data_IF_211602203303
#
_entry.id   IF_211602203303
#
_cell.length_a   1.000
_cell.length_b   1.000
_cell.length_c   1.000
_cell.angle_alpha   90.00
_cell.angle_beta   90.00
_cell.angle_gamma   90.00
#
_symmetry.space_group_name_H-M   'P 1'
#
loop_
_entity.id
_entity.type
_entity.pdbx_description
1 polymer ?
#
# COMPACT_ATOMS: atom_id res chain seq x y z
N UNK A 1 -40.81 -7.96 8.42
CA UNK A 1 -39.53 -7.07 7.77
C UNK A 1 -37.93 -7.51 7.54
N UNK A 2 -37.68 -7.44 6.38
CA UNK A 2 -36.75 -8.14 6.03
C UNK A 2 -35.95 -7.07 5.38
N UNK A 3 -34.71 -6.11 6.39
CA UNK A 3 -34.15 -5.67 5.71
C UNK A 3 -32.63 -6.26 4.66
N UNK A 4 -32.95 -5.74 3.36
CA UNK A 4 -31.88 -6.09 2.05
C UNK A 4 -30.73 -5.80 2.88
N UNK A 5 -29.95 -6.44 3.27
CA UNK A 5 -28.36 -6.15 3.02
C UNK A 5 -28.32 -5.13 1.89
N UNK A 6 -27.76 -4.48 1.59
CA UNK A 6 -27.05 -3.07 0.70
C UNK A 6 -25.81 -3.82 0.70
N UNK A 7 -25.51 -4.57 -0.18
CA UNK A 7 -24.07 -5.22 -0.66
C UNK A 7 -23.84 -3.60 -1.17
N UNK A 8 -23.23 -3.20 -1.33
CA UNK A 8 -22.33 -1.85 -2.02
C UNK A 8 -22.08 -2.46 -3.53
N UNK A 9 -22.22 -1.70 -4.56
CA UNK A 9 -21.88 -2.62 -5.82
C UNK A 9 -20.22 -2.35 -5.67
N UNK A 10 -19.79 -3.62 -5.78
CA UNK A 10 -18.57 -3.61 -5.73
C UNK A 10 -17.62 -2.75 -6.36
N UNK A 11 -16.49 -1.76 -5.63
CA UNK A 11 -16.09 -0.67 -6.34
C UNK A 11 -15.39 -1.74 -7.32
N UNK A 12 -15.18 -1.64 -8.73
CA UNK A 12 -14.39 -2.10 -9.73
C UNK A 12 -13.61 -1.15 -10.25
N UNK A 13 -11.91 -1.68 -9.82
CA UNK A 13 -11.16 -1.02 -10.11
C UNK A 13 -10.80 -0.76 -11.41
N UNK A 14 -10.50 0.31 -11.95
CA UNK A 14 -10.04 1.22 -13.07
C UNK A 14 -8.64 0.85 -13.64
N UNK A 15 -8.32 0.55 -14.90
CA UNK A 15 -6.77 1.72 -15.34
C UNK A 15 -6.68 2.49 -15.21
N UNK A 16 -7.96 3.41 -15.53
CA UNK A 16 -8.11 5.01 -15.39
C UNK A 16 -7.57 5.57 -14.19
N UNK A 17 -8.30 4.82 -12.91
CA UNK A 17 -7.68 4.74 -11.29
C UNK A 17 -6.11 4.90 -11.24
N UNK A 18 -5.91 3.65 -11.60
CA UNK A 18 -4.47 3.39 -11.66
C UNK A 18 -3.56 4.26 -12.48
N UNK A 19 -4.32 4.91 -13.81
CA UNK A 19 -3.16 5.27 -14.50
C UNK A 19 -3.15 7.13 -13.71
N UNK A 20 -4.37 7.28 -13.03
CA UNK A 20 -4.44 8.55 -12.59
C UNK A 20 -3.40 8.66 -11.37
N UNK A 21 -3.20 8.34 -10.69
CA UNK A 21 -2.09 7.84 -9.16
C UNK A 21 -0.79 7.57 -9.90
N UNK A 22 -0.38 6.98 -11.45
CA UNK A 22 0.53 6.70 -12.06
C UNK A 22 1.03 8.43 -12.27
N UNK A 23 0.05 8.92 -12.79
CA UNK A 23 0.45 10.70 -13.40
C UNK A 23 1.03 11.75 -12.27
N UNK A 24 0.17 11.24 -11.03
CA UNK A 24 0.41 12.10 -9.61
C UNK A 24 1.97 11.81 -9.79
N UNK A 25 2.11 10.17 -9.20
CA UNK A 25 3.41 9.50 -8.76
C UNK A 25 4.55 10.68 -9.53
N UNK A 26 4.21 10.81 -11.10
CA UNK A 26 5.51 11.11 -12.73
C UNK A 26 5.24 12.42 -12.23
N UNK A 27 4.22 13.50 -11.80
CA UNK A 27 4.27 14.65 -11.77
C UNK A 27 4.94 15.01 -10.72
N UNK A 28 4.98 14.38 -8.97
CA UNK A 28 6.09 14.73 -7.76
C UNK A 28 7.35 14.20 -8.18
N UNK A 29 7.84 13.04 -8.91
CA UNK A 29 9.34 12.70 -9.63
C UNK A 29 9.53 13.70 -10.91
N UNK A 30 9.25 14.50 -11.43
CA UNK A 30 9.09 15.75 -12.60
C UNK A 30 9.69 16.78 -11.34
N UNK A 31 8.50 17.56 -10.34
CA UNK A 31 8.51 18.60 -9.33
C UNK A 31 10.36 18.70 -8.76
N UNK A 32 10.36 17.61 -8.11
CA UNK A 32 11.87 17.11 -7.82
C UNK A 32 12.98 17.13 -8.65
N UNK A 33 13.04 17.15 -9.60
CA UNK A 33 13.75 17.34 -11.00
C UNK A 33 14.06 18.32 -11.39
N UNK A 34 13.04 19.37 -11.20
CA UNK A 34 12.83 20.80 -12.32
C UNK A 34 13.81 21.58 -11.38
N UNK A 35 14.81 22.18 -11.91
CA UNK A 35 15.13 23.69 -11.01
C UNK A 35 14.25 24.54 -10.58
N UNK A 36 14.60 24.79 -9.10
CA UNK A 36 13.85 26.47 -8.89
C UNK A 36 12.77 25.51 -8.10
N UNK A 37 11.96 24.76 -8.03
CA UNK A 37 10.75 23.76 -7.50
C UNK A 37 11.14 24.12 -6.33
N UNK A 38 10.26 24.75 -5.27
CA UNK A 38 10.25 24.60 -4.31
C UNK A 38 9.82 23.79 -3.30
N UNK A 39 10.46 22.98 -2.31
CA UNK A 39 9.91 22.14 -1.93
C UNK A 39 8.46 22.42 -0.92
N UNK A 40 7.38 21.48 -1.40
CA UNK A 40 6.06 21.66 -1.10
C UNK A 40 4.90 23.45 -1.19
N UNK A 41 5.70 23.69 -2.23
CA UNK A 41 4.70 24.47 -3.07
C UNK A 41 3.36 23.73 -3.98
N UNK A 42 3.30 22.57 -4.13
CA UNK A 42 2.70 21.72 -4.78
C UNK A 42 2.08 20.87 -3.94
N UNK A 43 0.74 20.20 -4.00
CA UNK A 43 -0.16 18.82 -3.93
C UNK A 43 -1.02 18.17 -4.54
N UNK A 44 -0.90 16.94 -4.15
CA UNK A 44 -2.00 16.44 -4.78
C UNK A 44 -2.75 15.54 -3.70
N UNK A 45 -3.72 15.29 -3.85
CA UNK A 45 -4.81 14.08 -3.30
C UNK A 45 -4.79 12.69 -4.15
N UNK A 46 -4.55 11.87 -2.83
CA UNK A 46 -4.67 10.40 -3.48
C UNK A 46 -5.83 9.75 -2.95
N UNK A 47 -6.85 9.43 -3.70
CA UNK A 47 -8.20 8.76 -2.92
C UNK A 47 -8.04 7.33 -3.03
N UNK A 48 -8.63 6.37 -2.05
CA UNK A 48 -8.47 4.95 -1.88
C UNK A 48 -8.91 4.25 -2.80
N UNK A 49 -9.34 4.65 -4.02
CA UNK A 49 -9.97 3.92 -5.43
C UNK A 49 -8.52 3.77 -6.00
N UNK A 50 -7.79 4.81 -6.22
CA UNK A 50 -6.70 5.00 -6.85
C UNK A 50 -5.85 4.25 -6.28
N UNK A 51 -5.41 4.19 -4.92
CA UNK A 51 -4.54 3.30 -4.19
C UNK A 51 -5.07 1.85 -4.43
N UNK A 52 -6.05 1.42 -4.20
CA UNK A 52 -6.61 0.07 -4.96
C UNK A 52 -6.69 -0.34 -6.15
N UNK A 53 -6.55 0.81 -6.83
CA UNK A 53 -6.40 0.31 -8.22
C UNK A 53 -5.16 0.32 -9.01
N UNK A 54 -4.48 1.34 -8.12
CA UNK A 54 -2.27 1.09 -8.44
C UNK A 54 -2.51 -0.54 -8.37
N UNK A 55 -2.46 -0.86 -6.93
CA UNK A 55 -2.34 -1.93 -6.47
C UNK A 55 -2.66 -3.06 -7.36
N UNK A 56 -3.63 -3.55 -7.47
CA UNK A 56 -4.22 -4.38 -8.87
C UNK A 56 -3.65 -4.15 -10.49
N UNK A 57 -3.52 -2.96 -11.01
CA UNK A 57 -2.82 -2.96 -12.45
C UNK A 57 -1.45 -2.91 -12.11
N UNK A 58 -1.00 -1.56 -11.63
CA UNK A 58 0.47 -1.31 -11.80
C UNK A 58 1.58 -1.98 -10.69
N UNK A 59 0.96 -2.67 -9.80
CA UNK A 59 2.06 -3.69 -9.01
C UNK A 59 2.45 -4.73 -9.07
N UNK A 60 1.15 -5.59 -9.74
CA UNK A 60 0.65 -7.11 -10.50
C UNK A 60 1.84 -7.86 -10.23
N UNK A 61 3.21 -7.52 -10.95
CA UNK A 61 4.40 -7.92 -11.63
C UNK A 61 5.35 -7.77 -10.49
N UNK A 62 5.33 -7.12 -9.44
CA UNK A 62 6.12 -7.16 -8.14
C UNK A 62 5.39 -7.73 -6.84
N UNK A 63 4.45 -8.26 -7.21
CA UNK A 63 3.85 -9.15 -6.31
C UNK A 63 3.57 -10.64 -6.64
N UNK A 64 3.96 -11.45 -5.52
CA UNK A 64 3.95 -12.96 -5.79
C UNK A 64 3.00 -13.36 -5.76
N UNK A 65 2.10 -12.87 -5.83
CA UNK A 65 0.62 -13.48 -5.92
C UNK A 65 -0.37 -13.12 -6.55
N UNK A 66 -1.52 -13.49 -6.89
CA UNK A 66 -2.54 -12.93 -7.03
C UNK A 66 -3.55 -12.08 -6.35
N UNK A 67 -3.95 -10.96 -6.48
CA UNK A 67 -4.82 -10.03 -5.83
C UNK A 67 -5.97 -10.07 -6.47
N UNK A 68 -6.53 -10.55 -5.96
CA UNK A 68 -8.36 -11.04 -6.18
C UNK A 68 -9.15 -9.94 -5.83
N UNK A 69 -8.98 -9.47 -4.38
CA UNK A 69 -9.24 -8.03 -4.12
C UNK A 69 -8.53 -7.26 -2.76
N UNK A 70 -8.79 -5.85 -3.14
CA UNK A 70 -8.23 -5.04 -2.17
C UNK A 70 -9.54 -3.83 -1.30
N UNK A 71 -9.82 -3.90 -0.50
CA UNK A 71 -10.37 -2.44 0.21
C UNK A 71 -9.81 -1.71 1.12
N UNK A 72 -9.23 0.05 1.00
CA UNK A 72 -8.51 0.69 1.33
C UNK A 72 -9.23 1.25 2.06
N UNK A 73 -8.54 1.44 3.42
CA UNK A 73 -9.53 2.57 3.97
C UNK A 73 -8.73 3.78 4.91
N UNK A 74 -8.86 4.53 4.68
CA UNK A 74 -8.20 5.86 4.74
C UNK A 74 -9.16 6.29 6.12
N UNK A 75 -8.22 6.89 7.42
CA UNK A 75 -8.90 7.45 8.30
C UNK A 75 -7.68 8.04 9.09
N UNK A 76 -8.19 9.59 9.33
CA UNK A 76 -7.34 10.08 10.07
C UNK A 76 -6.30 9.14 10.58
N UNK A 77 -4.80 9.57 10.12
CA UNK A 77 -3.36 9.29 10.62
C UNK A 77 -2.96 7.54 10.24
N UNK A 78 -4.33 7.05 10.06
CA UNK A 78 -4.28 5.39 9.66
C UNK A 78 -4.12 4.61 8.44
N UNK A 79 -3.78 4.16 8.07
CA UNK A 79 -4.18 2.98 7.09
C UNK A 79 -4.34 1.86 7.23
N UNK A 80 -5.68 1.14 6.81
CA UNK A 80 -6.15 -0.46 6.68
C UNK A 80 -6.54 -0.65 5.21
N UNK A 81 -6.28 -1.69 5.04
CA UNK A 81 -6.87 -2.85 3.72
C UNK A 81 -6.71 -3.89 4.47
N UNK A 82 -8.34 -4.34 3.96
CA UNK A 82 -8.74 -6.09 3.59
C UNK A 82 -8.45 -6.57 2.42
N UNK A 83 -7.06 -7.36 2.13
CA UNK A 83 -7.15 -7.88 1.13
C UNK A 83 -7.34 -9.42 0.69
N UNK A 84 -7.48 -9.65 -0.47
CA UNK A 84 -8.05 -11.20 -0.76
C UNK A 84 -6.76 -11.73 -1.83
N UNK A 85 -5.82 -12.06 -1.24
CA UNK A 85 -4.65 -13.14 -2.22
C UNK A 85 -4.50 -14.52 -2.57
N UNK A 86 -4.66 -14.88 -4.04
CA UNK A 86 -4.14 -16.36 -3.61
C UNK A 86 -2.78 -16.34 -4.51
N UNK A 87 -2.08 -16.93 -3.57
CA UNK A 87 -0.79 -17.94 -3.76
C UNK A 87 -1.10 -19.27 -4.89
N UNK A 88 -0.17 -19.30 -6.20
CA UNK A 88 -0.43 -20.01 -7.07
C UNK A 88 0.73 -21.03 -6.39
N UNK A 89 0.47 -22.50 -7.06
CA UNK A 89 1.82 -23.62 -6.85
C UNK A 89 3.13 -23.38 -7.32
N UNK A 90 3.14 -22.18 -7.57
CA UNK A 90 4.40 -22.03 -8.24
C UNK A 90 5.02 -20.62 -7.67
N UNK A 91 4.10 -19.58 -6.53
CA UNK A 91 4.62 -18.34 -6.04
C UNK A 91 5.86 -17.85 -5.83
N UNK A 92 6.47 -19.53 -4.85
CA UNK A 92 7.86 -18.77 -4.22
C UNK A 92 9.11 -19.58 -4.67
N UNK A 93 9.13 -20.64 -5.90
CA UNK A 93 9.67 -21.11 -6.29
C UNK A 93 9.58 -22.68 -5.44
N UNK A 94 9.60 -22.63 -4.69
CA UNK A 94 10.02 -23.94 -3.44
C UNK A 94 8.31 -24.93 -3.67
N UNK A 95 8.68 -26.02 -4.44
CA UNK A 95 7.07 -26.87 -4.17
C UNK A 95 6.58 -27.01 -2.62
N UNK A 96 7.60 -27.25 -1.72
CA UNK A 96 7.03 -27.39 -0.15
C UNK A 96 6.76 -26.18 0.36
N UNK A 97 7.12 -25.16 0.07
CA UNK A 97 6.51 -23.91 0.31
C UNK A 97 5.03 -23.58 0.11
N UNK A 98 4.89 -23.44 -1.33
CA UNK A 98 4.02 -23.45 -2.11
C UNK A 98 2.65 -24.51 -1.75
N UNK A 99 3.00 -25.55 -1.40
CA UNK A 99 2.08 -26.63 -0.89
C UNK A 99 1.60 -26.29 0.23
N UNK A 100 2.43 -25.31 1.04
CA UNK A 100 1.80 -25.08 2.72
C UNK A 100 0.81 -23.73 2.65
N UNK A 101 1.30 -22.64 1.86
CA UNK A 101 0.75 -21.39 1.68
C UNK A 101 -0.37 -21.27 0.38
N UNK A 102 -0.36 -22.07 -0.61
CA UNK A 102 -0.92 -22.07 -1.30
C UNK A 102 -2.35 -21.99 -0.97
N UNK A 103 -3.24 -21.30 -1.87
CA UNK A 103 -4.77 -20.90 -1.84
C UNK A 103 -4.59 -19.59 -1.69
N UNK A 104 -6.31 -19.54 -1.03
CA UNK A 104 -6.73 -17.84 -1.04
C UNK A 104 -6.78 -17.71 0.05
N UNK A 105 -6.05 -16.47 1.07
CA UNK A 105 -5.96 -16.02 1.68
C UNK A 105 -6.93 -14.41 1.86
N UNK A 106 -7.08 -14.53 3.21
CA UNK A 106 -7.62 -13.16 3.27
C UNK A 106 -6.70 -12.36 4.48
N UNK A 107 -6.24 -11.25 3.62
CA UNK A 107 -4.90 -10.23 4.62
C UNK A 107 -5.85 -9.01 5.02
N UNK A 108 -5.46 -9.08 6.17
CA UNK A 108 -6.11 -7.31 6.92
C UNK A 108 -4.28 -6.61 7.33
N UNK A 109 -4.70 -5.54 7.07
CA UNK A 109 -3.32 -4.71 7.66
C UNK A 109 -4.22 -3.40 7.87
N UNK A 110 -3.21 -3.19 9.39
CA UNK A 110 -3.20 -1.44 9.95
C UNK A 110 -2.50 -0.81 10.31
N UNK A 111 -2.48 0.12 9.85
CA UNK A 111 -0.72 1.19 10.50
C UNK A 111 -1.23 2.52 10.71
N UNK A 112 -0.11 3.19 11.23
CA UNK A 112 -0.24 4.81 11.85
C UNK A 112 0.71 5.48 10.50
N UNK A 113 0.64 6.19 9.41
CA UNK A 113 1.08 6.90 8.47
C UNK A 113 1.37 8.28 9.06
N UNK A 114 2.35 8.94 9.19
CA UNK A 114 2.56 9.98 9.67
C UNK A 114 4.05 10.77 8.56
N UNK A 115 3.70 12.05 7.77
CA UNK A 115 4.92 12.38 7.16
C UNK A 115 4.82 14.11 7.34
N UNK A 116 5.92 14.48 7.39
CA UNK A 116 6.31 15.88 8.33
C UNK A 116 8.36 16.13 8.12
N UNK A 117 8.41 17.58 7.86
CA UNK A 117 9.56 17.79 7.74
C UNK A 117 10.26 17.00 6.36
N UNK A 118 9.84 16.35 5.93
CA UNK A 118 10.32 15.48 4.75
C UNK A 118 11.13 14.12 5.50
N UNK A 119 10.21 13.81 6.48
CA UNK A 119 10.54 12.81 7.58
C UNK A 119 9.13 11.87 7.01
N UNK A 120 9.10 10.36 7.46
CA UNK A 120 7.86 9.52 7.00
C UNK A 120 8.41 8.57 8.10
N UNK A 121 6.72 8.12 8.79
CA UNK A 121 7.20 6.95 9.77
C UNK A 121 5.75 6.60 9.30
N UNK A 122 6.40 5.38 9.51
CA UNK A 122 5.02 3.70 9.34
C UNK A 122 4.86 3.18 10.14
N UNK A 123 3.95 2.82 11.49
CA UNK A 123 3.71 2.11 12.38
C UNK A 123 2.72 1.49 12.18
N UNK A 124 3.42 0.18 11.90
CA UNK A 124 2.84 -1.20 11.65
C UNK A 124 2.03 -1.57 12.84
N UNK A 125 0.65 -1.51 13.01
CA UNK A 125 0.16 -2.13 14.47
C UNK A 125 -0.55 -3.13 14.21
N UNK A 126 -0.76 -3.65 13.31
CA UNK A 126 -1.97 -4.75 13.16
C UNK A 126 -1.54 -5.42 11.42
N UNK A 127 -1.27 -7.04 11.63
CA UNK A 127 -1.20 -7.63 10.31
C UNK A 127 -1.95 -8.97 10.87
N UNK A 128 -2.88 -9.55 10.24
CA UNK A 128 -3.64 -10.98 9.76
C UNK A 128 -3.63 -11.50 8.55
N UNK A 129 -3.63 -12.26 9.01
CA UNK A 129 -3.93 -13.66 7.46
C UNK A 129 -4.81 -14.54 8.31
N UNK A 130 -6.02 -14.47 7.35
CA UNK A 130 -6.97 -15.66 7.63
C UNK A 130 -7.45 -15.90 9.24
N UNK A 131 -7.58 -13.88 9.23
CA UNK A 131 -7.83 -13.85 11.20
C UNK A 131 -7.11 -13.86 12.11
N UNK A 132 -6.14 -14.68 11.72
CA UNK A 132 -4.62 -15.07 12.91
C UNK A 132 -3.76 -13.82 12.87
N UNK A 133 -3.43 -12.97 13.80
CA UNK A 133 -2.46 -12.15 13.98
C UNK A 133 -0.67 -12.71 13.61
N UNK A 134 0.11 -11.79 12.81
CA UNK A 134 0.76 -12.61 11.95
C UNK A 134 2.31 -12.34 13.06
N UNK A 135 2.82 -12.47 13.70
CA UNK A 135 3.79 -12.59 14.75
C UNK A 135 4.80 -11.21 13.81
N UNK A 136 5.55 -10.76 14.48
CA UNK A 136 6.34 -9.52 14.12
C UNK A 136 8.03 -10.26 13.47
N UNK A 137 8.28 -11.46 14.56
CA UNK A 137 9.22 -11.86 13.69
C UNK A 137 9.26 -12.54 12.48
N UNK A 138 8.16 -12.92 11.56
CA UNK A 138 7.51 -13.77 10.60
C UNK A 138 7.52 -11.94 9.92
N UNK A 139 7.09 -11.06 9.95
CA UNK A 139 6.86 -10.24 8.96
C UNK A 139 8.41 -9.36 9.04
N UNK A 140 9.03 -8.97 9.89
CA UNK A 140 10.08 -8.76 9.45
C UNK A 140 11.32 -9.76 8.62
N UNK A 141 11.11 -10.83 8.49
CA UNK A 141 11.47 -11.64 7.37
C UNK A 141 11.41 -11.46 6.42
N UNK A 142 9.51 -11.85 6.16
CA UNK A 142 9.24 -10.97 5.08
C UNK A 142 9.87 -9.85 4.36
N UNK A 143 10.22 -9.16 4.90
CA UNK A 143 10.71 -7.45 4.40
C UNK A 143 11.99 -7.77 4.56
N UNK A 144 12.98 -8.98 4.95
CA UNK A 144 14.41 -8.60 4.72
C UNK A 144 14.00 -9.53 3.08
N UNK A 145 13.58 -10.22 2.86
CA UNK A 145 13.25 -11.57 2.00
C UNK A 145 12.77 -10.58 0.75
N UNK A 146 11.75 -9.53 0.65
CA UNK A 146 10.89 -9.42 -0.70
C UNK A 146 11.24 -7.59 -0.81
N UNK A 147 11.53 -7.22 0.11
CA UNK A 147 11.30 -5.44 0.33
C UNK A 147 12.98 -5.19 0.38
N UNK A 148 13.52 -6.14 1.11
CA UNK A 148 14.98 -5.22 1.19
C UNK A 148 15.87 -5.12 0.07
N UNK A 149 15.60 -6.03 -1.10
CA UNK A 149 16.33 -6.41 -2.35
C UNK A 149 16.60 -5.18 -3.22
N UNK A 150 15.16 -4.50 -3.20
CA UNK A 150 14.66 -3.32 -3.82
C UNK A 150 14.62 -1.84 -2.85
N UNK A 151 14.47 -2.33 -1.83
CA UNK A 151 14.63 -1.06 -0.74
C UNK A 151 15.19 -1.14 0.14
N UNK A 152 17.10 -1.20 -0.12
CA UNK A 152 17.52 -1.50 1.18
C UNK A 152 17.41 -0.59 2.62
N UNK A 153 17.17 0.47 2.82
CA UNK A 153 16.61 1.66 4.09
C UNK A 153 15.71 1.13 4.43
N UNK A 154 14.48 0.10 4.07
CA UNK A 154 13.62 0.57 4.50
C UNK A 154 13.70 -0.37 5.89
N UNK A 155 13.25 0.60 7.02
CA UNK A 155 13.02 -0.01 8.26
C UNK A 155 11.58 0.26 9.00
N UNK A 156 10.95 -0.71 9.50
CA UNK A 156 9.52 -0.48 9.82
C UNK A 156 9.66 0.45 11.44
N UNK A 157 10.94 0.00 11.88
CA UNK A 157 11.18 0.64 12.80
C UNK A 157 11.91 2.00 13.18
N UNK A 158 11.97 2.27 12.29
CA UNK A 158 12.65 3.75 12.15
C UNK A 158 11.89 4.70 11.40
N UNK A 159 12.13 6.13 11.17
CA UNK A 159 11.76 6.95 10.77
C UNK A 159 12.16 7.21 8.84
N UNK A 160 11.88 7.24 8.35
CA UNK A 160 12.48 7.25 6.74
C UNK A 160 12.53 8.80 5.76
N UNK A 161 13.38 9.01 4.87
CA UNK A 161 13.12 10.14 4.17
C UNK A 161 12.12 9.83 3.23
N UNK A 162 11.33 10.55 3.19
CA UNK A 162 10.47 11.12 2.13
C UNK A 162 10.91 10.94 0.93
N UNK A 163 10.38 10.42 -0.39
CA UNK A 163 11.31 10.64 -1.61
C UNK A 163 11.14 12.08 -2.48
N UNK A 164 11.18 12.33 -3.60
CA UNK A 164 10.98 13.13 -4.46
C UNK A 164 10.54 14.28 -3.70
N UNK A 165 11.54 15.12 -2.84
CA UNK A 165 11.16 16.00 -2.11
C UNK A 165 10.14 16.17 -1.43
N UNK A 166 9.03 14.92 -0.87
CA UNK A 166 7.96 15.41 -0.30
C UNK A 166 7.86 16.24 0.93
N UNK A 167 7.48 17.13 1.48
CA UNK A 167 7.18 17.80 2.55
C UNK A 167 7.06 17.19 3.62
N UNK A 168 5.33 16.81 3.16
CA UNK A 168 4.00 16.55 3.80
C UNK A 168 3.13 15.11 3.83
N UNK A 169 3.16 14.03 4.28
CA UNK A 169 2.24 13.33 4.07
C UNK A 169 1.07 12.69 5.12
N UNK A 170 -0.06 13.98 4.52
CA UNK A 170 -1.06 13.44 5.54
C UNK A 170 -2.42 12.38 5.24
N UNK A 171 -2.68 11.33 5.93
CA UNK A 171 -3.52 10.43 6.43
C UNK A 171 -4.90 11.34 6.35
N UNK A 172 -5.97 11.13 5.49
CA UNK A 172 -7.13 11.63 6.09
C UNK A 172 -8.49 11.00 5.55
N UNK A 173 -9.77 11.34 6.30
CA UNK A 173 -11.03 10.61 5.25
C UNK A 173 -11.22 10.05 4.17
N UNK A 174 -10.98 9.14 3.68
CA UNK A 174 -11.20 8.52 2.05
C UNK A 174 -9.88 9.26 1.79
N UNK A 175 -9.06 9.57 2.33
CA UNK A 175 -7.34 10.36 1.06
C UNK A 175 -6.62 10.79 1.77
N UNK A 176 -5.34 10.26 0.88
CA UNK A 176 -3.95 10.89 1.60
C UNK A 176 -3.99 12.06 0.98
N UNK A 177 -2.95 13.33 1.53
CA UNK A 177 -2.50 14.29 0.67
C UNK A 177 -0.89 14.55 0.91
N UNK A 178 -0.49 14.81 -0.33
CA UNK A 178 0.75 14.72 -0.28
C UNK A 178 1.14 16.40 -1.07
N UNK A 179 2.37 16.35 -0.18
CA UNK A 179 2.71 17.89 -0.26
C UNK A 179 4.28 18.18 -0.44
N UNK A 180 4.67 18.30 -1.89
CA UNK A 180 5.78 18.21 -2.53
C UNK A 180 6.26 19.97 -3.54
#
# INVERSE_FOLDING_TARGET
MAAKGSASPGKAFSEKSAQSLQAKIDAIKKAARTPGHKRGSSRVELSEQELESYVVYSLKEDIPAQIDSIDVQLVPDTVGSETQITFTSNATGSPVVDTLVGGTHNLSLKGKLTGHDGRGKFDLQQVQVDGIPVPNVLIQALLKKYVKPKYPEVDLNEPFDLPWEIQELTVGTGKATVVY
#
